data_IF_214569040193
#
_entry.id   IF_214569040193
#
_cell.length_a   1.000
_cell.length_b   1.000
_cell.length_c   1.000
_cell.angle_alpha   90.00
_cell.angle_beta   90.00
_cell.angle_gamma   90.00
#
_symmetry.space_group_name_H-M   'P 1'
#
loop_
_entity.id
_entity.type
_entity.pdbx_description
1 polymer ?
#
# COMPACT_ATOMS: atom_id res chain seq x y z
N UNK A 1 17.44 -52.20 -89.90
CA UNK A 1 17.13 -50.67 -91.16
C UNK A 1 15.94 -50.56 -91.40
N UNK A 2 16.12 -49.00 -91.37
CA UNK A 2 15.08 -47.99 -91.61
C UNK A 2 13.57 -48.29 -91.32
N UNK A 3 13.04 -47.32 -90.65
CA UNK A 3 12.62 -45.61 -91.21
C UNK A 3 11.16 -46.15 -92.57
N UNK A 4 10.02 -45.39 -91.54
CA UNK A 4 9.85 -44.03 -91.70
C UNK A 4 8.72 -43.86 -91.58
N UNK A 5 7.69 -42.48 -91.23
CA UNK A 5 7.76 -41.16 -91.61
C UNK A 5 6.33 -40.87 -90.48
N UNK A 6 7.34 -39.92 -90.01
CA UNK A 6 6.07 -38.34 -89.23
C UNK A 6 5.70 -37.70 -90.26
N UNK A 7 4.07 -37.39 -90.20
CA UNK A 7 3.90 -36.25 -90.46
C UNK A 7 3.40 -34.84 -88.98
N UNK A 8 3.76 -33.93 -89.86
CA UNK A 8 3.93 -32.67 -88.87
C UNK A 8 2.12 -32.47 -89.26
N UNK A 9 1.77 -31.78 -88.02
CA UNK A 9 0.75 -30.46 -87.81
C UNK A 9 1.86 -29.56 -87.76
N UNK A 10 0.71 -28.06 -88.45
CA UNK A 10 1.42 -26.72 -87.42
C UNK A 10 0.93 -26.41 -86.44
N UNK A 11 1.92 -25.76 -85.51
CA UNK A 11 1.78 -25.58 -84.67
C UNK A 11 1.43 -23.80 -85.16
N UNK A 12 0.15 -23.90 -83.53
CA UNK A 12 -0.38 -22.18 -83.75
C UNK A 12 -0.05 -21.35 -82.72
N UNK A 13 0.78 -20.36 -82.72
CA UNK A 13 1.66 -19.63 -81.98
C UNK A 13 0.40 -18.66 -81.25
N UNK A 14 0.40 -18.68 -80.20
CA UNK A 14 -0.56 -17.98 -79.29
C UNK A 14 0.63 -16.94 -78.83
N UNK A 15 0.52 -15.59 -79.40
CA UNK A 15 1.19 -14.71 -78.49
C UNK A 15 0.26 -14.14 -76.91
N UNK A 16 1.45 -14.27 -76.31
CA UNK A 16 0.99 -14.13 -74.43
C UNK A 16 1.47 -12.94 -74.65
N UNK A 17 0.29 -12.21 -74.59
CA UNK A 17 0.65 -10.45 -74.02
C UNK A 17 0.70 -10.49 -72.47
N UNK A 18 2.08 -9.04 -72.39
CA UNK A 18 2.54 -8.89 -71.24
C UNK A 18 1.86 -8.43 -70.32
N UNK A 19 0.62 -8.03 -70.53
CA UNK A 19 -0.61 -7.34 -69.57
C UNK A 19 -0.53 -8.71 -68.42
N UNK A 20 -0.78 -9.74 -68.95
CA UNK A 20 -1.52 -11.05 -67.55
C UNK A 20 -0.32 -11.56 -66.91
N UNK A 21 1.20 -11.08 -67.61
CA UNK A 21 2.04 -11.66 -66.24
C UNK A 21 2.40 -10.86 -65.25
N UNK A 22 2.09 -9.01 -65.47
CA UNK A 22 2.09 -8.66 -64.44
C UNK A 22 0.60 -8.80 -63.32
N UNK A 23 -0.53 -8.99 -63.80
CA UNK A 23 -2.16 -9.48 -63.20
C UNK A 23 -1.34 -10.33 -62.12
N UNK A 24 -0.61 -11.67 -62.49
CA UNK A 24 -0.60 -13.00 -61.71
C UNK A 24 0.74 -12.74 -60.89
N UNK A 25 1.39 -11.66 -61.35
CA UNK A 25 2.56 -11.45 -60.23
C UNK A 25 2.16 -10.77 -58.98
N UNK A 26 1.21 -9.49 -59.10
CA UNK A 26 0.45 -9.06 -58.30
C UNK A 26 -0.76 -9.89 -57.36
N UNK A 27 -1.45 -10.91 -58.16
CA UNK A 27 -1.63 -11.66 -57.20
C UNK A 27 -1.22 -12.92 -56.41
N UNK A 28 0.13 -13.11 -56.83
CA UNK A 28 1.01 -13.89 -56.04
C UNK A 28 1.75 -12.98 -54.87
N UNK A 29 1.82 -12.14 -55.31
CA UNK A 29 2.26 -10.71 -54.33
C UNK A 29 1.03 -10.81 -53.18
N UNK A 30 -0.15 -10.43 -53.31
CA UNK A 30 -1.22 -10.26 -52.19
C UNK A 30 -1.90 -11.19 -51.67
N UNK A 31 -1.48 -12.41 -52.35
CA UNK A 31 -2.07 -13.95 -51.65
C UNK A 31 -0.45 -13.95 -50.50
N UNK A 32 0.36 -13.71 -50.86
CA UNK A 32 2.20 -13.93 -50.17
C UNK A 32 1.70 -13.08 -49.18
N UNK A 33 1.27 -11.65 -49.10
CA UNK A 33 1.36 -10.66 -48.20
C UNK A 33 0.13 -11.33 -47.17
N UNK A 34 -1.11 -11.66 -47.56
CA UNK A 34 -2.24 -12.16 -46.27
C UNK A 34 -1.82 -13.61 -46.27
N UNK A 35 -0.72 -14.53 -46.39
CA UNK A 35 -0.44 -15.34 -45.90
C UNK A 35 0.43 -14.71 -44.72
N UNK A 36 1.34 -13.99 -44.72
CA UNK A 36 2.35 -14.05 -43.91
C UNK A 36 1.68 -12.92 -42.97
N UNK A 37 0.71 -11.88 -42.76
CA UNK A 37 -0.11 -11.42 -42.38
C UNK A 37 -0.92 -12.32 -41.02
N UNK A 38 -1.58 -13.10 -41.75
CA UNK A 38 -2.30 -14.17 -40.67
C UNK A 38 -1.08 -15.47 -39.72
N UNK A 39 -0.06 -15.32 -40.65
CA UNK A 39 1.08 -16.11 -39.65
C UNK A 39 1.54 -15.15 -38.62
N UNK A 40 1.96 -14.06 -38.54
CA UNK A 40 2.11 -12.83 -37.90
C UNK A 40 0.92 -12.28 -36.58
N UNK A 41 -0.41 -12.69 -37.26
CA UNK A 41 -1.47 -12.31 -36.57
C UNK A 41 -2.31 -13.85 -35.34
N UNK A 42 -1.32 -15.10 -35.96
CA UNK A 42 -1.16 -16.22 -35.13
C UNK A 42 -0.26 -16.20 -34.04
N UNK A 43 1.17 -15.59 -34.98
CA UNK A 43 1.91 -15.80 -33.83
C UNK A 43 1.80 -14.09 -32.69
N UNK A 44 0.96 -13.28 -32.69
CA UNK A 44 0.84 -12.47 -31.87
C UNK A 44 -0.55 -13.43 -31.08
N UNK A 45 -1.45 -14.25 -30.97
CA UNK A 45 -2.24 -15.00 -30.21
C UNK A 45 -1.40 -16.09 -29.60
N UNK A 46 -0.66 -16.62 -30.07
CA UNK A 46 0.33 -17.39 -29.58
C UNK A 46 1.14 -16.86 -28.53
N UNK A 47 1.64 -15.65 -28.85
CA UNK A 47 2.43 -14.80 -28.25
C UNK A 47 2.36 -14.62 -26.80
N UNK A 48 0.68 -14.05 -26.38
CA UNK A 48 0.09 -13.93 -25.37
C UNK A 48 -0.57 -14.62 -24.49
N UNK A 49 -0.73 -15.69 -25.01
CA UNK A 49 -0.97 -16.86 -24.31
C UNK A 49 0.17 -17.80 -23.49
N UNK A 50 1.54 -17.33 -23.91
CA UNK A 50 2.70 -17.95 -23.14
C UNK A 50 3.19 -16.84 -22.34
N UNK A 51 2.75 -15.44 -22.27
CA UNK A 51 2.59 -14.35 -21.39
C UNK A 51 2.15 -14.21 -20.02
N UNK A 52 1.09 -14.70 -20.68
CA UNK A 52 -0.46 -14.63 -19.51
C UNK A 52 0.14 -16.23 -18.35
N UNK A 53 0.79 -17.27 -18.83
CA UNK A 53 0.68 -18.20 -18.00
C UNK A 53 2.34 -17.93 -17.37
N UNK A 54 3.33 -17.32 -17.44
CA UNK A 54 4.55 -16.57 -17.02
C UNK A 54 3.63 -15.82 -15.88
N UNK A 55 2.88 -15.10 -15.61
CA UNK A 55 2.16 -14.06 -14.63
C UNK A 55 1.51 -14.30 -14.06
N UNK A 56 0.47 -15.64 -14.63
CA UNK A 56 -0.22 -16.47 -13.05
C UNK A 56 0.35 -17.33 -12.55
N UNK A 57 1.83 -17.56 -12.84
CA UNK A 57 2.58 -18.06 -11.85
C UNK A 57 3.61 -17.81 -11.26
N UNK A 58 3.73 -16.31 -11.34
CA UNK A 58 4.61 -15.73 -10.39
C UNK A 58 3.94 -14.88 -9.34
N UNK A 59 2.55 -14.31 -10.03
CA UNK A 59 1.46 -13.94 -9.15
C UNK A 59 1.13 -14.81 -7.80
N UNK A 60 0.43 -16.06 -8.29
CA UNK A 60 0.32 -17.32 -6.94
C UNK A 60 1.30 -17.86 -6.34
N UNK A 61 2.74 -17.59 -6.56
CA UNK A 61 3.92 -18.02 -6.05
C UNK A 61 4.39 -17.03 -4.76
N UNK A 62 3.41 -15.99 -4.14
CA UNK A 62 3.79 -15.36 -3.05
C UNK A 62 4.68 -16.64 -1.86
N UNK A 63 5.42 -17.19 -2.10
CA UNK A 63 5.80 -18.89 -1.53
C UNK A 63 5.52 -18.65 -0.26
N UNK A 64 4.84 -19.07 0.89
CA UNK A 64 5.43 -19.62 1.84
C UNK A 64 6.52 -19.38 2.89
N UNK A 65 7.22 -19.29 1.95
CA UNK A 65 8.95 -18.71 2.85
C UNK A 65 8.95 -17.11 2.80
N UNK A 66 7.85 -16.43 2.63
CA UNK A 66 7.82 -14.88 2.44
C UNK A 66 6.83 -14.62 3.81
N UNK A 67 6.20 -15.39 3.79
CA UNK A 67 5.53 -15.37 5.12
C UNK A 67 6.12 -15.65 6.35
N UNK A 68 6.98 -17.05 6.72
CA UNK A 68 8.00 -16.77 7.76
C UNK A 68 8.93 -15.48 8.32
N UNK A 69 9.34 -14.66 6.61
CA UNK A 69 10.13 -13.61 6.84
C UNK A 69 9.78 -12.33 7.83
N UNK A 70 9.90 -13.00 8.70
CA UNK A 70 9.32 -11.41 9.94
C UNK A 70 8.05 -11.38 10.58
N UNK A 71 7.42 -12.68 10.91
CA UNK A 71 6.62 -12.46 12.02
C UNK A 71 7.82 -11.70 13.27
N UNK A 72 6.86 -10.75 13.92
CA UNK A 72 7.79 -9.39 14.73
C UNK A 72 7.03 -9.09 16.29
N UNK A 73 7.68 -9.76 17.15
CA UNK A 73 6.81 -9.81 18.51
C UNK A 73 7.17 -8.33 18.86
N UNK A 74 8.56 -8.18 19.09
CA UNK A 74 9.02 -6.76 19.93
C UNK A 74 9.63 -5.90 18.82
N UNK A 75 8.87 -4.69 18.77
CA UNK A 75 9.09 -3.55 18.00
C UNK A 75 9.42 -2.17 18.73
N UNK A 76 10.81 -1.57 18.79
CA UNK A 76 10.76 -0.26 19.52
C UNK A 76 10.44 0.86 17.99
N UNK A 77 9.82 1.85 18.31
CA UNK A 77 9.03 2.94 18.17
C UNK A 77 9.07 4.33 18.66
N UNK A 78 10.04 5.44 17.45
CA UNK A 78 10.35 6.36 18.02
C UNK A 78 8.79 7.12 17.44
N UNK A 79 8.10 8.09 18.38
CA UNK A 79 6.78 8.77 17.93
C UNK A 79 7.31 9.93 18.20
N UNK A 80 6.91 11.21 17.40
CA UNK A 80 7.10 12.64 17.55
C UNK A 80 5.96 13.16 17.07
N UNK A 81 5.24 13.51 18.22
CA UNK A 81 3.62 14.03 17.74
C UNK A 81 3.65 15.71 16.93
N UNK A 82 2.75 15.80 16.33
CA UNK A 82 3.24 16.97 15.78
C UNK A 82 3.00 18.24 16.50
N UNK A 83 3.81 19.47 16.29
CA UNK A 83 3.89 20.65 16.90
C UNK A 83 2.79 21.57 16.71
N UNK A 84 2.30 22.45 17.57
CA UNK A 84 1.32 22.99 17.07
C UNK A 84 1.76 24.03 16.28
N UNK A 85 1.21 24.90 15.42
CA UNK A 85 1.32 25.89 14.97
C UNK A 85 1.10 27.11 15.53
N UNK A 86 2.18 28.04 14.97
CA UNK A 86 2.58 29.70 15.45
C UNK A 86 1.68 30.34 15.73
N UNK A 87 1.16 31.59 16.37
CA UNK A 87 0.65 32.42 16.33
C UNK A 87 1.19 33.77 15.52
N UNK A 88 0.34 34.38 14.85
CA UNK A 88 0.39 35.27 13.64
C UNK A 88 0.27 36.57 14.74
N UNK A 89 1.34 37.56 14.71
CA UNK A 89 1.41 38.58 15.05
C UNK A 89 0.94 39.90 13.64
N UNK A 90 -0.14 40.34 13.66
CA UNK A 90 -0.58 41.27 12.15
C UNK A 90 -1.68 42.40 12.50
N UNK A 91 -1.92 43.28 12.08
CA UNK A 91 -2.74 44.69 11.97
C UNK A 91 -3.52 44.36 10.92
N UNK A 92 -4.69 44.70 11.06
CA UNK A 92 -6.13 45.11 9.88
C UNK A 92 -5.50 45.62 9.23
N UNK A 93 -5.13 46.16 7.92
CA UNK A 93 -5.12 47.42 7.26
C UNK A 93 -6.05 47.92 6.02
N UNK A 94 -6.40 48.80 6.54
CA UNK A 94 -7.85 49.02 5.47
C UNK A 94 -7.53 50.20 4.47
N UNK A 95 -7.91 50.39 3.24
CA UNK A 95 -7.62 52.02 2.17
C UNK A 95 -7.87 53.02 3.32
N UNK A 96 -7.47 54.26 3.62
CA UNK A 96 -8.39 55.08 4.36
C UNK A 96 -8.03 54.93 6.09
N UNK A 97 -7.41 54.09 6.23
CA UNK A 97 -7.70 53.63 8.33
C UNK A 97 -6.03 53.38 8.36
N UNK A 98 -5.60 54.52 9.04
CA UNK A 98 -4.26 54.88 9.70
C UNK A 98 -3.90 53.51 10.46
N UNK A 99 -5.06 53.61 11.64
CA UNK A 99 -4.70 52.57 12.48
C UNK A 99 -5.62 51.17 12.76
N UNK A 100 -5.76 49.95 12.38
CA UNK A 100 -5.81 49.01 12.18
C UNK A 100 -6.19 48.70 14.09
N UNK A 101 -7.29 47.48 14.16
CA UNK A 101 -6.97 46.77 15.09
C UNK A 101 -5.28 45.35 15.25
N UNK A 102 -5.59 44.38 15.80
CA UNK A 102 -4.51 43.28 15.88
C UNK A 102 -5.17 42.33 15.37
N UNK A 103 -5.14 41.62 14.00
CA UNK A 103 -5.84 40.82 13.28
C UNK A 103 -5.03 39.49 13.42
N UNK A 104 -3.84 39.12 14.10
CA UNK A 104 -3.33 38.00 13.85
C UNK A 104 -4.37 36.58 14.61
N UNK A 105 -4.58 35.86 13.93
CA UNK A 105 -4.87 34.51 14.24
C UNK A 105 -4.28 33.29 15.08
N UNK A 106 -4.73 32.98 15.77
CA UNK A 106 -4.29 31.77 16.43
C UNK A 106 -3.46 30.48 15.53
N UNK A 107 -2.46 30.10 15.87
CA UNK A 107 -1.87 28.44 15.30
C UNK A 107 -2.76 27.45 15.68
N UNK A 108 -2.78 26.56 14.45
CA UNK A 108 -3.36 25.35 14.77
C UNK A 108 -3.19 24.29 16.43
N UNK A 109 -4.02 23.13 16.43
CA UNK A 109 -3.02 22.18 17.27
C UNK A 109 -2.24 21.28 16.49
N UNK A 110 -1.33 20.61 17.00
CA UNK A 110 -0.64 19.41 16.56
C UNK A 110 -1.30 18.13 16.61
N UNK A 111 -0.73 17.23 15.55
CA UNK A 111 -1.67 16.01 15.19
C UNK A 111 -1.12 15.14 16.15
N UNK A 112 -1.78 14.35 17.42
CA UNK A 112 -2.15 13.27 17.68
C UNK A 112 -0.89 12.20 17.51
N UNK A 113 -0.47 11.45 17.96
CA UNK A 113 -0.13 9.85 17.56
C UNK A 113 -1.33 9.16 18.45
N UNK A 114 -1.49 8.32 17.53
CA UNK A 114 -2.98 7.33 17.88
C UNK A 114 -2.76 5.84 18.18
N UNK A 115 -2.39 4.74 18.60
CA UNK A 115 -2.53 3.16 18.53
C UNK A 115 -3.78 3.06 18.99
N UNK A 116 -3.93 2.40 17.77
CA UNK A 116 -5.42 1.70 17.04
C UNK A 116 -4.99 0.08 16.97
N UNK A 117 -6.46 -0.62 17.69
CA UNK A 117 -6.05 -2.18 17.64
C UNK A 117 -7.01 -2.59 16.81
N UNK A 118 -6.11 -3.14 15.57
CA UNK A 118 -6.75 -3.84 14.40
C UNK A 118 -6.51 -5.63 14.58
N UNK A 119 -7.57 -6.19 13.90
CA UNK A 119 -7.84 -7.64 13.91
C UNK A 119 -7.30 -7.89 12.74
N UNK A 120 -7.18 -7.21 11.79
CA UNK A 120 -6.65 -7.44 10.66
C UNK A 120 -4.86 -7.65 10.63
N UNK A 121 -4.32 -7.14 11.48
CA UNK A 121 -2.79 -6.83 11.91
C UNK A 121 -2.65 -8.00 12.42
N UNK A 122 -1.72 -8.68 12.25
CA UNK A 122 -1.41 -10.35 13.30
C UNK A 122 0.39 -9.86 13.27
N UNK A 123 1.12 -9.47 12.49
CA UNK A 123 2.21 -9.06 13.62
C UNK A 123 2.75 -7.67 13.72
N UNK A 124 3.85 -7.56 14.39
CA UNK A 124 4.52 -5.99 14.00
C UNK A 124 5.28 -5.23 13.20
N UNK A 125 5.45 -6.68 12.43
CA UNK A 125 6.37 -6.38 10.90
C UNK A 125 5.88 -4.88 9.87
N UNK A 126 4.15 -4.49 10.34
CA UNK A 126 4.21 -3.64 9.41
C UNK A 126 4.44 -2.46 10.19
N UNK A 127 5.07 -1.97 11.31
CA UNK A 127 4.88 -0.88 12.03
C UNK A 127 6.22 -0.36 11.44
N UNK A 128 6.23 0.99 11.13
CA UNK A 128 7.58 1.52 11.21
C UNK A 128 8.13 1.63 12.72
N UNK A 129 9.86 1.97 12.66
CA UNK A 129 10.48 2.44 13.41
C UNK A 129 10.47 3.91 13.77
N UNK A 130 9.89 4.72 12.94
CA UNK A 130 9.59 6.26 13.39
C UNK A 130 8.25 6.39 12.89
N UNK A 131 7.44 7.22 13.84
CA UNK A 131 6.48 8.31 13.09
C UNK A 131 6.72 9.49 13.83
N UNK A 132 6.23 10.46 12.52
CA UNK A 132 5.96 12.13 12.60
C UNK A 132 4.38 12.29 12.98
N UNK A 133 3.96 12.48 13.53
CA UNK A 133 2.79 13.42 13.56
C UNK A 133 2.55 14.56 12.63
N UNK A 134 1.27 15.14 12.13
CA UNK A 134 1.61 16.23 11.28
C UNK A 134 1.25 17.49 11.98
N UNK A 135 2.03 18.53 11.57
CA UNK A 135 2.05 19.86 12.52
C UNK A 135 1.20 20.46 12.05
N UNK A 136 0.75 21.31 13.31
CA UNK A 136 -0.69 22.38 13.20
C UNK A 136 -0.22 23.25 11.89
N UNK A 137 -1.17 23.95 11.28
CA UNK A 137 -0.92 25.09 10.42
C UNK A 137 -0.62 26.79 10.95
N UNK A 138 0.44 27.34 11.10
CA UNK A 138 0.28 28.93 11.95
C UNK A 138 -1.07 29.39 11.54
N UNK A 139 -1.11 30.67 12.16
CA UNK A 139 -2.05 31.61 12.38
C UNK A 139 -1.88 32.25 10.95
N UNK A 140 -2.61 33.26 10.76
CA UNK A 140 -2.68 34.44 9.57
C UNK A 140 -3.39 35.13 9.65
N UNK A 141 -2.98 36.73 9.03
CA UNK A 141 -3.60 37.72 9.27
C UNK A 141 -5.11 37.54 8.62
N UNK A 142 -5.59 38.55 9.26
CA UNK A 142 -7.38 38.78 9.19
C UNK A 142 -8.26 37.90 10.30
N UNK A 143 -7.58 37.57 11.26
CA UNK A 143 -8.18 36.93 12.41
C UNK A 143 -8.61 35.42 11.86
N UNK A 144 -7.63 34.99 11.03
CA UNK A 144 -7.69 33.46 10.12
C UNK A 144 -6.72 32.49 11.05
N UNK A 145 -7.75 31.83 12.08
CA UNK A 145 -7.16 30.44 12.82
C UNK A 145 -6.29 29.59 11.96
N UNK A 146 -4.98 28.80 12.36
CA UNK A 146 -4.47 28.38 11.48
C UNK A 146 -5.34 26.25 11.73
N UNK A 147 -5.34 25.59 11.15
CA UNK A 147 -5.84 24.13 10.93
C UNK A 147 -5.48 23.45 11.59
N UNK A 148 -6.17 22.82 12.63
CA UNK A 148 -5.61 21.66 13.01
C UNK A 148 -5.09 20.23 12.67
N UNK A 149 -4.26 20.10 12.96
CA UNK A 149 -3.59 18.78 12.40
C UNK A 149 -4.34 17.60 12.47
N UNK A 150 -4.02 16.21 11.73
CA UNK A 150 -4.86 15.30 11.84
C UNK A 150 -4.32 14.42 12.47
N UNK A 151 -4.80 13.75 13.36
CA UNK A 151 -4.07 12.69 14.20
C UNK A 151 -3.58 11.53 13.19
N UNK A 152 -2.47 10.63 13.60
CA UNK A 152 -1.85 10.01 13.46
C UNK A 152 -1.70 8.30 13.89
N UNK A 153 -2.38 6.91 12.98
CA UNK A 153 -3.10 6.15 13.46
C UNK A 153 -1.67 5.04 13.10
N UNK A 154 -1.76 4.56 14.12
CA UNK A 154 -0.78 3.19 14.03
C UNK A 154 -1.06 1.97 14.62
N UNK A 155 -2.24 0.89 13.63
CA UNK A 155 -2.31 -0.44 13.72
C UNK A 155 -1.39 -1.41 14.18
N UNK A 156 -2.02 -1.78 15.28
CA UNK A 156 -0.97 -2.49 16.14
C UNK A 156 -2.71 -4.34 16.35
N UNK A 157 -1.51 -5.02 16.42
CA UNK A 157 -2.32 -6.65 16.47
C UNK A 157 -3.37 -6.24 18.04
N UNK A 158 -4.27 -7.31 18.21
CA UNK A 158 -4.91 -7.22 19.47
C UNK A 158 -4.01 -8.04 20.53
N UNK A 159 -3.53 -7.32 21.71
CA UNK A 159 -2.69 -7.88 22.63
C UNK A 159 -1.49 -7.65 22.60
N UNK A 160 -1.01 -6.67 21.99
CA UNK A 160 -0.20 -5.63 22.17
C UNK A 160 0.07 -5.20 23.62
N UNK A 161 1.24 -4.70 23.93
CA UNK A 161 1.62 -4.08 25.27
C UNK A 161 2.38 -2.79 24.87
N UNK A 162 2.12 -1.86 25.27
CA UNK A 162 2.69 -0.68 25.18
C UNK A 162 3.49 -0.60 26.19
N UNK A 163 5.48 -0.57 26.14
CA UNK A 163 6.04 -0.49 27.34
C UNK A 163 6.88 1.04 26.60
N UNK A 164 7.62 1.51 27.86
CA UNK A 164 8.42 3.01 27.80
C UNK A 164 9.23 2.74 28.82
N UNK A 165 10.70 2.27 28.94
CA UNK A 165 11.57 2.61 29.49
C UNK A 165 11.51 1.04 30.52
N UNK A 166 10.64 0.33 30.09
CA UNK A 166 10.42 -1.20 30.88
C UNK A 166 9.26 -0.95 31.66
N UNK A 167 8.78 0.54 31.45
CA UNK A 167 7.25 0.56 32.62
C UNK A 167 5.98 0.26 31.30
N UNK A 168 5.22 -0.37 31.66
CA UNK A 168 3.72 -0.93 31.31
C UNK A 168 2.66 0.70 31.07
N UNK A 169 2.95 1.18 30.18
CA UNK A 169 1.91 2.15 29.95
C UNK A 169 0.40 1.62 29.49
N UNK A 170 0.55 1.08 28.83
CA UNK A 170 -0.98 0.42 28.50
C UNK A 170 -0.74 -1.42 27.65
N UNK A 171 -1.89 -1.97 27.95
CA UNK A 171 -2.68 -3.01 27.49
C UNK A 171 -3.62 -3.08 26.46
N UNK A 172 -3.36 -3.52 25.31
CA UNK A 172 -4.11 -3.22 23.94
C UNK A 172 -4.55 -4.77 23.98
N UNK A 173 -6.24 -4.92 24.70
CA UNK A 173 -6.97 -6.34 24.58
C UNK A 173 -7.61 -6.40 23.98
N UNK A 174 -8.62 -5.54 23.52
CA UNK A 174 -9.67 -5.31 22.57
C UNK A 174 -9.53 -4.63 21.48
N UNK A 175 -10.43 -5.19 20.25
CA UNK A 175 -10.17 -4.96 18.90
C UNK A 175 -11.18 -3.61 18.93
N UNK A 176 -10.78 -2.19 18.70
CA UNK A 176 -11.17 -0.83 18.12
C UNK A 176 -10.16 0.03 19.23
N UNK A 177 -9.98 -0.94 20.86
CA UNK A 177 -9.35 0.31 21.27
C UNK A 177 -8.11 1.52 20.62
N UNK A 178 -8.50 2.53 21.36
CA UNK A 178 -7.56 3.51 20.75
C UNK A 178 -6.63 3.77 22.35
N UNK A 179 -5.40 4.07 21.93
CA UNK A 179 -4.49 5.10 23.14
C UNK A 179 -3.55 5.70 22.53
N UNK A 180 -3.47 6.49 22.65
CA UNK A 180 -2.56 8.12 22.24
C UNK A 180 -1.45 8.12 23.18
N UNK A 181 -0.26 8.39 22.68
CA UNK A 181 0.86 7.43 22.53
C UNK A 181 2.07 9.15 23.09
N UNK A 182 1.30 9.70 22.64
CA UNK A 182 1.70 11.22 21.95
C UNK A 182 1.24 12.14 21.75
N UNK A 183 0.75 12.88 22.46
CA UNK A 183 -0.36 14.20 22.37
C UNK A 183 0.74 15.35 21.77
N UNK A 184 -0.21 15.67 20.57
CA UNK A 184 0.20 17.25 19.86
C UNK A 184 0.53 18.50 20.69
N UNK A 185 1.53 19.39 20.29
CA UNK A 185 1.50 20.49 20.78
C UNK A 185 0.39 21.43 20.83
N UNK A 186 0.20 22.04 21.45
CA UNK A 186 -1.19 23.39 21.38
C UNK A 186 -0.17 24.33 20.23
N UNK A 187 -1.44 25.06 19.84
CA UNK A 187 -1.26 25.90 18.95
C UNK A 187 -1.11 27.45 19.70
N UNK A 188 -0.08 28.10 19.10
CA UNK A 188 -0.03 29.22 19.62
C UNK A 188 -0.63 30.28 19.40
N UNK A 189 -0.70 31.13 20.46
CA UNK A 189 -1.50 32.25 20.22
C UNK A 189 -1.58 33.87 19.28
N UNK A 190 -2.20 33.72 18.74
CA UNK A 190 -2.02 35.56 18.07
C UNK A 190 -1.73 36.43 18.90
N UNK A 191 -1.61 37.73 17.88
CA UNK A 191 -1.77 38.82 18.77
C UNK A 191 -2.82 39.18 19.40
N UNK A 192 -4.06 39.35 18.70
CA UNK A 192 -5.35 39.12 18.79
C UNK A 192 -5.91 39.06 20.25
N UNK A 193 -5.26 37.67 20.41
CA UNK A 193 -5.43 37.04 21.61
C UNK A 193 -5.19 38.06 23.09
N UNK A 194 -4.15 38.60 23.00
CA UNK A 194 -3.28 39.44 24.46
C UNK A 194 -4.22 40.82 24.19
N UNK A 195 -5.09 41.22 23.82
CA UNK A 195 -5.91 42.55 23.34
C UNK A 195 -6.56 42.49 24.83
N UNK A 196 -5.88 43.28 25.26
CA UNK A 196 -6.66 44.15 27.15
C UNK A 196 -6.99 45.84 26.68
N UNK A 197 -7.85 46.34 28.11
CA UNK A 197 -8.34 47.53 27.82
C UNK A 197 -6.65 48.35 27.69
N UNK A 198 -5.81 47.61 28.57
CA UNK A 198 -4.14 48.27 28.87
C UNK A 198 -3.70 48.80 27.59
N UNK A 199 -3.63 47.09 26.38
CA UNK A 199 -2.66 46.78 25.50
C UNK A 199 -4.07 47.24 24.43
N UNK A 200 -4.05 47.88 23.25
CA UNK A 200 -4.71 47.97 22.72
C UNK A 200 -4.30 47.43 21.50
N UNK A 201 -3.06 47.50 21.04
CA UNK A 201 -2.11 46.90 19.70
C UNK A 201 -0.78 46.22 20.27
N UNK A 202 -1.09 44.71 20.67
CA UNK A 202 -0.39 44.33 21.11
C UNK A 202 0.38 43.52 19.88
N UNK A 203 1.63 43.84 20.07
CA UNK A 203 2.29 43.14 19.17
C UNK A 203 2.94 41.77 19.23
N UNK A 204 2.98 40.95 20.60
CA UNK A 204 3.36 39.74 20.92
C UNK A 204 2.61 38.58 20.11
N UNK A 205 3.02 37.07 20.21
CA UNK A 205 2.33 36.45 19.57
C UNK A 205 3.40 34.91 20.22
N UNK A 206 2.63 33.95 20.81
CA UNK A 206 3.12 32.61 21.22
C UNK A 206 3.63 31.96 20.02
N UNK A 207 4.86 31.61 20.27
CA UNK A 207 4.95 30.30 19.44
C UNK A 207 4.12 28.84 19.86
N UNK A 208 3.78 28.16 18.50
CA UNK A 208 3.05 27.04 19.04
C UNK A 208 4.09 26.15 20.12
N UNK A 209 3.20 24.80 21.22
CA UNK A 209 4.40 24.35 21.57
C UNK A 209 4.49 22.88 20.80
N UNK A 210 5.83 22.75 21.34
CA UNK A 210 6.23 21.18 20.31
C UNK A 210 5.69 20.14 21.29
N UNK A 211 4.94 19.19 19.93
CA UNK A 211 4.60 17.82 19.98
C UNK A 211 5.52 17.24 20.88
N UNK A 212 5.12 16.12 21.82
CA UNK A 212 5.27 15.25 22.92
C UNK A 212 6.19 14.40 21.81
N UNK A 213 7.77 13.89 22.10
CA UNK A 213 8.43 12.48 21.51
C UNK A 213 8.86 11.75 22.27
N UNK A 214 8.19 10.81 22.17
CA UNK A 214 8.31 9.58 23.47
C UNK A 214 9.64 8.06 22.29
N UNK A 215 9.65 7.19 22.93
CA UNK A 215 10.53 5.83 22.71
C UNK A 215 9.90 4.85 22.93
N UNK A 216 8.70 4.22 22.52
CA UNK A 216 7.97 3.21 22.90
C UNK A 216 8.24 1.90 22.29
N UNK A 217 8.32 0.57 22.51
CA UNK A 217 8.12 -0.65 22.63
C UNK A 217 7.13 -1.05 22.96
N UNK A 218 6.63 -2.08 21.51
CA UNK A 218 5.77 -2.55 21.10
C UNK A 218 6.22 -3.67 21.19
N UNK A 219 5.33 -4.52 22.33
CA UNK A 219 5.47 -6.12 22.72
C UNK A 219 4.24 -7.15 22.74
N UNK A 220 4.09 -7.75 21.45
CA UNK A 220 3.23 -8.91 21.53
C UNK A 220 2.84 -9.85 22.51
N UNK A 221 1.74 -9.96 23.08
CA UNK A 221 1.47 -10.89 24.09
C UNK A 221 1.36 -12.31 23.48
N UNK A 222 2.53 -12.85 22.51
CA UNK A 222 1.96 -13.97 22.34
C UNK A 222 1.49 -15.37 22.62
N UNK A 223 0.52 -15.97 22.66
CA UNK A 223 0.23 -17.28 22.84
C UNK A 223 0.79 -17.79 21.46
N UNK A 224 1.57 -18.85 22.09
CA UNK A 224 2.25 -19.33 20.58
C UNK A 224 1.33 -19.87 19.70
N UNK A 225 1.38 -19.59 18.67
CA UNK A 225 0.84 -20.22 17.44
C UNK A 225 1.20 -21.13 16.85
N UNK A 226 2.90 -21.01 17.07
CA UNK A 226 3.49 -22.35 16.97
C UNK A 226 3.07 -23.55 17.69
N UNK A 227 1.80 -23.85 16.54
CA UNK A 227 1.76 -25.64 16.95
C UNK A 227 3.10 -26.42 16.78
N UNK A 228 3.30 -27.13 17.89
CA UNK A 228 4.27 -28.09 17.66
C UNK A 228 3.81 -29.26 16.19
N UNK A 229 4.78 -28.48 14.97
CA UNK A 229 4.21 -29.53 13.76
C UNK A 229 5.26 -30.84 14.59
N UNK A 230 4.57 -31.78 15.50
CA UNK A 230 5.48 -33.04 15.70
C UNK A 230 5.84 -33.80 14.12
N UNK A 231 7.17 -33.68 13.91
CA UNK A 231 7.33 -34.57 12.79
C UNK A 231 6.64 -35.83 12.95
N UNK A 232 5.89 -36.41 12.00
CA UNK A 232 5.44 -37.57 11.84
C UNK A 232 6.39 -38.12 11.29
N UNK A 233 7.20 -39.30 12.05
CA UNK A 233 8.06 -40.15 11.03
C UNK A 233 7.24 -40.38 10.09
N UNK A 234 7.12 -40.10 8.92
CA UNK A 234 6.65 -41.11 7.56
C UNK A 234 7.11 -41.99 7.31
N UNK A 235 6.53 -42.88 8.73
CA UNK A 235 6.47 -44.48 8.05
C UNK A 235 6.11 -44.89 6.62
N UNK A 236 6.92 -45.29 5.82
CA UNK A 236 6.68 -45.93 4.40
C UNK A 236 5.45 -46.93 4.40
N UNK A 237 4.27 -46.77 4.06
CA UNK A 237 3.98 -47.71 3.10
C UNK A 237 2.70 -47.44 2.24
N UNK A 238 2.20 -47.20 1.52
CA UNK A 238 1.28 -47.65 0.62
C UNK A 238 0.81 -48.59 0.16
N UNK A 239 -0.58 -48.91 1.48
CA UNK A 239 -1.36 -50.52 1.49
C UNK A 239 -2.34 -49.51 1.25
N UNK A 240 -3.39 -49.74 0.86
CA UNK A 240 -4.83 -49.49 0.29
C UNK A 240 -4.85 -51.14 -0.43
N UNK A 241 -6.28 -51.70 0.04
CA UNK A 241 -7.50 -51.51 0.48
C UNK A 241 -7.90 -52.12 1.24
N UNK A 242 -8.97 -51.19 2.08
CA UNK A 242 -10.04 -52.23 2.76
C UNK A 242 -10.02 -52.72 3.75
N UNK A 243 -10.51 -51.69 5.33
CA UNK A 243 -10.85 -52.46 6.22
C UNK A 243 -12.06 -51.69 6.93
N UNK A 244 -13.36 -52.34 5.95
CA UNK A 244 -14.78 -52.68 6.61
C UNK A 244 -14.76 -52.05 7.74
N UNK A 245 -15.37 -51.25 8.57
CA UNK A 245 -16.12 -51.01 10.13
C UNK A 245 -17.38 -51.40 10.69
N UNK A 246 -17.89 -52.32 10.51
CA UNK A 246 -18.91 -52.83 11.32
C UNK A 246 -18.05 -53.09 13.04
N UNK A 247 -18.78 -52.51 13.77
CA UNK A 247 -18.66 -52.87 15.31
C UNK A 247 -17.37 -52.30 15.86
N UNK A 248 -17.86 -50.91 16.37
CA UNK A 248 -17.80 -50.37 18.05
C UNK A 248 -18.07 -49.05 18.09
N UNK A 249 -18.42 -48.62 18.75
CA UNK A 249 -19.24 -48.60 20.28
C UNK A 249 -18.37 -48.12 21.27
N UNK A 250 -19.00 -47.10 21.43
CA UNK A 250 -19.29 -45.92 22.95
C UNK A 250 -17.86 -45.57 23.12
N UNK A 251 -17.82 -44.58 24.26
CA UNK A 251 -17.11 -43.42 24.82
C UNK A 251 -15.80 -42.39 24.57
N UNK A 252 -16.78 -41.24 25.03
CA UNK A 252 -16.62 -40.17 25.71
C UNK A 252 -14.42 -39.49 25.76
N UNK A 253 -14.67 -38.42 25.53
CA UNK A 253 -13.69 -37.27 25.69
C UNK A 253 -11.97 -37.69 26.39
N UNK A 254 -11.35 -37.40 25.18
CA UNK A 254 -9.75 -36.88 25.51
C UNK A 254 -9.34 -35.78 25.06
N UNK A 255 -9.35 -35.06 25.54
CA UNK A 255 -8.01 -33.92 25.94
C UNK A 255 -7.41 -33.45 24.84
#
# INVERSE_FOLDING_TARGET
LHHSRWRYAPLKLVRNSPLNQKKKKKKKKKKLGMLLEKHMKLLRLYGGLLIQRAHKHTAARLSEKKLVRCFVDHRRVKVAAGSGGDGASSFHSEPRKEWGGPDGGNGGAGGDIIIKVDQQVKSLSSVSTVYRGKDGEAGSSQNRFGRNASPTYIAVPVGTLVKEEGSMLADLAQHGQLYTVAYGGAGGKGNRFFLSNENRAPLCATPGEKGQERVVQLELRTMAHAALVSAKPVSKIVLSPACTCPFCGYYEECW
#
